data_IF_365612561286
#
_entry.id   IF_365612561286
#
_cell.length_a   1.000
_cell.length_b   1.000
_cell.length_c   1.000
_cell.angle_alpha   90.00
_cell.angle_beta   90.00
_cell.angle_gamma   90.00
#
_symmetry.space_group_name_H-M   'P 1'
#
loop_
_entity.id
_entity.type
_entity.pdbx_description
1 polymer ?
#
# COMPACT_ATOMS: atom_id res chain seq x y z
N UNK A 1 18.03 36.78 89.03
CA UNK A 1 18.31 35.71 88.50
C UNK A 1 16.76 34.87 88.11
N UNK A 2 17.13 35.20 86.62
CA UNK A 2 15.73 34.60 85.68
C UNK A 2 15.80 33.56 84.85
N UNK A 3 16.33 32.51 84.22
CA UNK A 3 16.97 31.87 82.86
C UNK A 3 15.56 31.58 82.64
N UNK A 4 15.55 32.37 81.12
CA UNK A 4 14.33 32.10 80.00
C UNK A 4 15.43 31.01 78.99
N UNK A 5 15.38 29.84 79.21
CA UNK A 5 15.60 29.08 77.95
C UNK A 5 14.66 29.34 76.98
N UNK A 6 15.60 29.40 75.78
CA UNK A 6 14.94 29.62 74.03
C UNK A 6 14.87 28.54 73.09
N UNK A 7 13.72 27.96 73.43
CA UNK A 7 13.36 26.59 72.63
C UNK A 7 13.37 27.24 71.61
N UNK A 8 13.84 26.61 69.97
CA UNK A 8 14.17 26.68 68.87
C UNK A 8 13.40 25.73 68.58
N UNK A 9 11.97 26.16 67.83
CA UNK A 9 11.29 25.05 67.22
C UNK A 9 11.34 24.96 65.63
N UNK A 10 11.82 24.32 65.06
CA UNK A 10 12.19 24.04 63.89
C UNK A 10 10.58 23.25 63.08
N UNK A 11 9.95 23.93 62.25
CA UNK A 11 9.00 23.83 61.57
C UNK A 11 9.65 23.58 60.04
N UNK A 12 9.19 22.22 59.80
CA UNK A 12 10.03 21.74 58.12
C UNK A 12 8.59 21.65 57.72
N UNK A 13 7.98 22.95 56.62
CA UNK A 13 6.83 23.13 55.87
C UNK A 13 7.27 21.91 54.88
N UNK A 14 7.23 21.16 54.98
CA UNK A 14 7.44 20.37 53.50
C UNK A 14 5.58 20.21 53.01
N UNK A 15 5.96 19.59 51.94
CA UNK A 15 4.48 19.47 51.06
C UNK A 15 4.13 18.49 51.56
N UNK A 16 2.31 18.80 51.74
CA UNK A 16 1.35 17.65 52.70
C UNK A 16 1.34 16.67 52.68
N UNK A 17 2.12 16.23 51.76
CA UNK A 17 2.21 14.40 51.63
C UNK A 17 3.57 13.36 51.79
N UNK A 18 4.31 14.80 52.61
CA UNK A 18 5.89 13.51 52.66
C UNK A 18 5.87 12.93 54.11
N UNK A 19 5.47 11.72 53.58
CA UNK A 19 5.82 10.71 55.02
C UNK A 19 7.29 10.97 55.14
N UNK A 20 7.80 11.19 56.95
CA UNK A 20 8.50 12.10 57.20
C UNK A 20 9.85 10.77 56.84
N UNK A 21 9.56 9.68 57.16
CA UNK A 21 10.65 8.56 57.04
C UNK A 21 9.94 6.97 56.53
N UNK A 22 10.18 6.63 55.25
CA UNK A 22 9.87 5.35 55.05
C UNK A 22 11.27 4.33 55.70
N UNK A 23 10.48 3.38 56.89
CA UNK A 23 11.44 2.28 57.30
C UNK A 23 12.77 2.05 55.96
N UNK A 24 13.87 1.56 56.53
CA UNK A 24 14.98 1.65 55.46
C UNK A 24 14.76 -0.05 54.73
N UNK A 25 13.75 -0.88 55.60
CA UNK A 25 13.42 -2.12 55.16
C UNK A 25 12.29 -2.17 54.32
N UNK A 26 11.65 -0.76 53.90
CA UNK A 26 10.46 -0.73 53.57
C UNK A 26 10.65 -0.87 51.07
N UNK A 27 11.99 -0.88 51.12
CA UNK A 27 12.88 -0.85 49.59
C UNK A 27 13.57 -2.04 49.34
N UNK A 28 13.92 -2.51 50.73
CA UNK A 28 14.78 -3.98 50.61
C UNK A 28 14.12 -4.62 49.32
N UNK A 29 15.08 -5.27 48.51
CA UNK A 29 14.78 -6.35 47.35
C UNK A 29 13.59 -7.55 47.91
N UNK A 30 14.31 -7.85 49.18
CA UNK A 30 13.52 -8.85 49.68
C UNK A 30 11.77 -8.63 50.02
N UNK A 31 11.70 -7.53 50.13
CA UNK A 31 10.19 -6.95 50.42
C UNK A 31 9.21 -7.25 49.34
N UNK A 32 10.07 -7.11 47.72
CA UNK A 32 9.17 -7.32 46.62
C UNK A 32 9.20 -9.05 46.15
N UNK A 33 9.65 -9.59 46.77
CA UNK A 33 9.39 -11.45 46.79
C UNK A 33 8.50 -11.85 47.45
N UNK A 34 7.52 -12.74 46.84
CA UNK A 34 6.43 -13.61 47.21
C UNK A 34 6.70 -14.41 48.38
N UNK A 35 6.67 -13.64 49.80
CA UNK A 35 6.93 -14.61 51.04
C UNK A 35 6.58 -15.57 50.64
N UNK A 36 6.78 -16.84 51.36
CA UNK A 36 6.12 -18.19 51.54
C UNK A 36 4.56 -18.28 52.32
N UNK A 37 3.68 -18.93 51.33
CA UNK A 37 2.14 -18.78 51.88
C UNK A 37 2.48 -19.31 53.51
N UNK A 38 1.55 -18.18 54.13
CA UNK A 38 1.83 -17.89 55.58
C UNK A 38 0.93 -19.19 56.05
N UNK A 39 1.40 -20.31 56.56
CA UNK A 39 0.70 -21.77 56.76
C UNK A 39 -0.44 -21.31 58.34
N UNK A 40 -1.29 -21.86 57.99
CA UNK A 40 -2.72 -21.23 59.15
C UNK A 40 -2.40 -21.22 60.44
N UNK A 41 -1.21 -21.54 60.97
CA UNK A 41 -1.01 -21.73 62.49
C UNK A 41 0.17 -21.40 62.80
N UNK A 42 0.69 -20.48 62.80
CA UNK A 42 1.35 -19.52 63.55
C UNK A 42 1.23 -18.95 64.80
N UNK A 43 1.19 -19.05 66.16
CA UNK A 43 1.14 -17.85 67.02
C UNK A 43 1.68 -16.33 66.62
N UNK A 44 0.53 -15.25 66.63
CA UNK A 44 0.86 -14.09 66.72
C UNK A 44 1.62 -13.42 67.72
N UNK A 45 3.24 -13.65 67.25
CA UNK A 45 4.16 -12.85 68.07
C UNK A 45 4.05 -11.58 67.92
N UNK A 46 3.29 -10.60 68.78
CA UNK A 46 3.33 -9.51 69.36
C UNK A 46 4.23 -8.50 68.35
N UNK A 47 3.58 -7.80 67.38
CA UNK A 47 4.31 -7.13 66.58
C UNK A 47 4.52 -5.54 66.74
N UNK A 48 5.48 -5.48 67.51
CA UNK A 48 5.68 -4.07 67.70
C UNK A 48 5.40 -3.08 67.05
N UNK A 49 5.24 -1.98 67.54
CA UNK A 49 4.77 -0.41 67.18
C UNK A 49 5.65 -0.02 65.78
N UNK A 50 4.99 -0.20 64.32
CA UNK A 50 5.59 0.28 63.53
C UNK A 50 5.29 0.01 61.92
N UNK A 51 4.01 -1.04 61.95
CA UNK A 51 3.80 -1.36 60.89
C UNK A 51 3.09 -0.07 60.08
N UNK A 52 3.30 0.53 59.00
CA UNK A 52 3.16 1.35 57.58
C UNK A 52 1.98 0.98 57.27
N UNK A 53 0.72 0.83 57.81
CA UNK A 53 -0.40 0.64 56.86
C UNK A 53 -0.64 1.39 56.03
N UNK A 54 -0.53 1.43 54.61
CA UNK A 54 -1.30 2.21 53.81
C UNK A 54 -2.36 2.10 53.30
N UNK A 55 -3.32 3.42 54.02
CA UNK A 55 -4.61 3.66 54.04
C UNK A 55 -5.87 2.74 53.29
N UNK A 56 -5.71 1.81 52.09
CA UNK A 56 -6.86 1.26 51.33
C UNK A 56 -6.19 -0.62 51.85
N UNK A 57 -6.41 -1.31 52.20
CA UNK A 57 -6.11 -2.64 52.41
C UNK A 57 -5.14 -3.18 53.16
N UNK A 58 -4.99 -3.99 53.77
CA UNK A 58 -3.37 -4.49 54.83
C UNK A 58 -2.71 -5.06 53.97
N UNK A 59 -2.21 -4.91 52.39
CA UNK A 59 -0.78 -5.08 51.68
C UNK A 59 -0.40 -4.94 51.38
N UNK A 60 0.61 -5.95 52.09
CA UNK A 60 2.11 -5.22 52.07
C UNK A 60 3.09 -4.25 51.23
N UNK A 61 3.76 -3.28 51.34
CA UNK A 61 4.37 -2.73 50.39
C UNK A 61 5.01 -3.87 49.46
N UNK A 62 4.91 -3.35 47.90
CA UNK A 62 5.37 -4.24 46.93
C UNK A 62 4.16 -5.80 46.83
N UNK A 63 3.39 -6.27 47.14
CA UNK A 63 2.37 -6.94 47.43
C UNK A 63 1.60 -6.53 45.25
N UNK A 64 1.08 -5.38 45.86
CA UNK A 64 0.17 -5.16 44.75
C UNK A 64 0.59 -4.99 43.39
N UNK A 65 1.55 -4.29 43.29
CA UNK A 65 2.22 -4.06 42.12
C UNK A 65 2.81 -5.99 41.53
N UNK A 66 3.50 -6.50 42.42
CA UNK A 66 3.67 -7.98 42.29
C UNK A 66 2.73 -8.69 41.30
N UNK A 67 1.23 -8.47 42.12
CA UNK A 67 -0.07 -8.81 41.24
C UNK A 67 -0.30 -8.44 40.22
N UNK A 68 -0.19 -7.20 40.08
CA UNK A 68 -0.49 -6.55 38.37
C UNK A 68 0.92 -7.31 37.62
N UNK A 69 2.00 -7.28 37.87
CA UNK A 69 2.71 -7.57 37.08
C UNK A 69 2.45 -9.23 36.74
N UNK A 70 2.74 -10.23 37.46
CA UNK A 70 1.85 -10.90 37.25
C UNK A 70 1.14 -11.83 36.79
N UNK A 71 0.00 -11.02 36.70
CA UNK A 71 -1.29 -10.76 35.80
C UNK A 71 -1.15 -10.68 34.08
N UNK A 72 -0.78 -9.27 34.39
CA UNK A 72 -0.12 -8.82 33.25
C UNK A 72 1.09 -9.74 32.22
N UNK A 73 1.60 -10.20 32.75
CA UNK A 73 2.61 -11.20 32.28
C UNK A 73 1.97 -12.87 31.56
N UNK A 74 0.67 -13.43 32.71
CA UNK A 74 0.64 -14.05 32.07
C UNK A 74 -0.60 -14.08 31.62
N UNK A 75 -1.23 -12.77 31.21
CA UNK A 75 -2.14 -12.52 29.98
C UNK A 75 -1.51 -12.30 28.70
N UNK A 76 -0.22 -11.58 28.83
CA UNK A 76 1.05 -11.88 27.87
C UNK A 76 0.75 -12.96 27.03
N UNK A 77 1.20 -13.84 28.38
CA UNK A 77 1.43 -15.67 27.79
C UNK A 77 0.61 -16.25 26.96
N UNK A 78 -0.58 -16.26 27.32
CA UNK A 78 -1.99 -16.81 26.99
C UNK A 78 -2.25 -15.62 25.62
N UNK A 79 -2.20 -14.28 25.32
CA UNK A 79 -2.04 -13.89 24.01
C UNK A 79 -0.80 -14.62 22.81
N UNK A 80 0.22 -14.63 23.41
CA UNK A 80 1.10 -14.73 22.63
C UNK A 80 0.36 -16.72 21.98
N UNK A 81 0.49 -17.65 23.07
CA UNK A 81 -0.26 -18.89 22.92
C UNK A 81 -1.56 -19.17 22.17
N UNK A 82 -2.58 -18.02 22.53
CA UNK A 82 -3.64 -18.36 21.17
C UNK A 82 -3.21 -17.72 19.98
N UNK A 83 -2.18 -16.85 19.84
CA UNK A 83 -1.52 -16.70 18.21
C UNK A 83 -1.03 -17.36 17.99
N UNK A 84 -0.17 -18.35 18.65
CA UNK A 84 0.42 -19.46 17.65
C UNK A 84 -0.44 -20.44 17.33
N UNK A 85 -1.81 -20.75 17.96
CA UNK A 85 -2.75 -21.49 17.88
C UNK A 85 -3.50 -21.74 17.03
N UNK A 86 -3.80 -20.19 16.70
CA UNK A 86 -4.22 -19.46 15.61
C UNK A 86 -4.26 -20.20 14.30
N UNK A 87 -2.86 -20.67 13.67
CA UNK A 87 -2.81 -20.51 12.21
C UNK A 87 -2.37 -22.46 12.35
N UNK A 88 -2.95 -23.56 13.34
CA UNK A 88 -2.87 -24.52 13.62
C UNK A 88 -4.82 -25.08 13.52
N UNK A 89 -5.60 -24.44 13.64
CA UNK A 89 -6.90 -25.31 13.37
C UNK A 89 -7.86 -24.70 12.29
N UNK A 90 -9.09 -25.59 12.62
CA UNK A 90 -10.02 -24.95 11.65
C UNK A 90 -10.66 -23.93 12.00
N UNK A 91 -10.25 -23.10 12.75
CA UNK A 91 -9.88 -21.31 13.22
C UNK A 91 -9.19 -20.72 11.80
N UNK A 92 -8.36 -21.26 11.21
CA UNK A 92 -7.16 -21.05 10.36
C UNK A 92 -8.31 -20.84 8.78
N UNK A 93 -9.33 -22.05 8.49
CA UNK A 93 -10.01 -21.61 7.25
C UNK A 93 -11.14 -20.53 7.68
N UNK A 94 -11.54 -20.27 9.06
CA UNK A 94 -12.20 -19.53 9.36
C UNK A 94 -11.74 -18.22 9.39
N UNK A 95 -10.62 -17.87 9.59
CA UNK A 95 -10.08 -16.20 9.77
C UNK A 95 -9.35 -16.29 8.72
N UNK A 96 -8.67 -17.31 8.02
CA UNK A 96 -8.12 -17.04 6.04
C UNK A 96 -9.23 -17.60 5.21
N UNK A 97 -10.36 -17.62 5.57
CA UNK A 97 -11.57 -16.92 4.09
C UNK A 97 -11.46 -15.73 4.79
N UNK A 98 -10.86 -14.63 3.58
CA UNK A 98 -10.69 -13.59 3.55
C UNK A 98 -12.26 -12.92 4.33
N UNK A 99 -12.51 -12.55 5.27
CA UNK A 99 -13.29 -11.14 5.55
C UNK A 99 -13.15 -10.09 4.04
N UNK A 100 -13.31 -10.92 2.97
CA UNK A 100 -14.41 -10.39 1.87
C UNK A 100 -15.24 -10.41 2.96
N UNK A 101 -15.24 -8.57 3.58
CA UNK A 101 -16.19 -8.38 3.53
C UNK A 101 -16.96 -8.51 2.24
N UNK A 102 -17.40 -9.49 2.14
CA UNK A 102 -19.27 -9.13 1.50
C UNK A 102 -19.08 -7.70 2.00
N UNK A 103 -18.95 -6.39 1.14
CA UNK A 103 -19.89 -6.12 1.12
C UNK A 103 -21.23 -6.17 0.83
N UNK A 104 -21.87 -6.59 2.33
CA UNK A 104 -23.05 -6.57 2.34
C UNK A 104 -23.06 -6.28 1.13
N UNK A 105 -23.57 -5.60 0.23
CA UNK A 105 -24.45 -5.21 -0.71
C UNK A 105 -25.44 -5.02 0.44
N UNK A 106 -25.29 -4.06 1.16
CA UNK A 106 -26.99 -3.37 1.91
C UNK A 106 -27.64 -2.96 -0.06
N UNK A 107 -28.28 -4.13 -0.46
CA UNK A 107 -29.05 -3.91 -1.54
C UNK A 107 -30.07 -2.94 -0.59
N UNK A 108 -30.38 -1.74 -0.60
CA UNK A 108 -31.52 -1.11 -0.28
C UNK A 108 -31.93 -1.53 -1.66
N UNK A 109 -32.73 -2.15 -1.68
CA UNK A 109 -33.72 -2.67 -2.32
C UNK A 109 -34.97 -1.78 -2.14
N UNK A 110 -35.21 -0.21 -1.99
CA UNK A 110 -35.98 0.21 -1.96
C UNK A 110 -36.53 0.36 -3.19
N UNK A 111 -37.52 -0.01 -3.27
CA UNK A 111 -38.40 -0.52 -4.34
C UNK A 111 -39.51 1.28 -4.88
N UNK A 112 -38.29 1.96 -5.35
CA UNK A 112 -38.29 3.30 -5.84
C UNK A 112 -38.45 2.88 -7.48
N UNK A 113 -39.69 3.57 -8.03
CA UNK A 113 -39.57 3.45 -9.43
C UNK A 113 -38.68 4.40 -10.32
N UNK A 114 -37.53 5.04 -9.62
CA UNK A 114 -36.85 5.58 -10.22
C UNK A 114 -35.69 5.01 -10.38
N UNK A 115 -35.35 4.57 -11.68
CA UNK A 115 -34.31 3.29 -12.61
C UNK A 115 -32.53 4.04 -11.79
N UNK A 116 -32.31 4.05 -10.40
CA UNK A 116 -31.13 4.20 -9.75
C UNK A 116 -30.18 2.55 -9.98
N UNK A 117 -29.27 3.09 -10.94
CA UNK A 117 -28.14 1.86 -11.25
C UNK A 117 -28.04 1.21 -9.56
N UNK A 118 -27.59 0.35 -9.87
CA UNK A 118 -27.00 -0.67 -8.27
C UNK A 118 -25.30 0.36 -8.59
N UNK A 119 -25.10 0.60 -7.45
CA UNK A 119 -23.58 1.33 -7.06
C UNK A 119 -22.85 0.00 -6.45
N UNK A 120 -21.71 -0.87 -6.35
CA UNK A 120 -20.83 -1.19 -5.44
C UNK A 120 -20.30 0.12 -4.22
N UNK A 121 -19.81 -0.08 -3.33
CA UNK A 121 -19.17 0.93 -2.66
C UNK A 121 -18.37 0.34 -2.55
N UNK A 122 -16.97 1.00 -2.56
CA UNK A 122 -15.91 0.19 -2.55
C UNK A 122 -15.09 1.60 -1.59
N UNK A 123 -13.77 1.32 -1.59
CA UNK A 123 -13.08 2.15 -0.64
C UNK A 123 -11.92 2.63 -0.86
N UNK A 124 -11.33 4.13 -1.61
CA UNK A 124 -10.24 4.29 -2.62
C UNK A 124 -9.23 4.10 -1.31
N UNK A 125 -7.59 4.42 -2.12
CA UNK A 125 -6.42 4.18 -1.60
C UNK A 125 -6.66 5.27 -0.17
N UNK A 126 -7.21 6.30 -0.01
CA UNK A 126 -7.21 7.25 1.10
C UNK A 126 -8.26 6.71 2.39
N UNK A 127 -8.83 5.92 1.78
CA UNK A 127 -9.60 5.48 2.94
C UNK A 127 -11.39 5.76 2.81
N UNK A 128 -11.36 6.55 1.57
CA UNK A 128 -12.61 7.16 1.22
C UNK A 128 -13.81 6.24 0.47
N UNK A 129 -15.00 6.31 0.51
CA UNK A 129 -15.77 5.44 -0.18
C UNK A 129 -15.89 5.88 -1.47
N UNK A 130 -15.79 4.71 -2.27
CA UNK A 130 -15.63 4.88 -3.75
C UNK A 130 -16.59 4.06 -4.18
N UNK A 131 -17.66 5.24 -5.08
CA UNK A 131 -18.64 4.37 -5.95
C UNK A 131 -18.11 3.81 -6.88
N UNK A 132 -18.20 2.14 -6.85
CA UNK A 132 -17.66 0.86 -8.52
C UNK A 132 -19.04 1.39 -9.10
N UNK A 133 -19.33 1.73 -10.25
CA UNK A 133 -20.33 1.01 -10.78
C UNK A 133 -20.51 -0.06 -11.17
N UNK A 134 -21.63 -1.03 -10.67
CA UNK A 134 -21.66 -2.04 -11.23
C UNK A 134 -21.75 -2.12 -12.81
N UNK A 135 -20.71 -2.49 -13.71
CA UNK A 135 -20.99 -2.70 -15.10
C UNK A 135 -22.20 -3.41 -15.26
N UNK A 136 -23.30 -2.69 -16.05
CA UNK A 136 -24.47 -2.91 -16.06
C UNK A 136 -24.18 -3.94 -17.57
N UNK A 137 -24.82 -4.95 -17.18
CA UNK A 137 -25.05 -6.57 -18.19
C UNK A 137 -23.51 -6.08 -18.95
N UNK A 138 -21.96 -7.28 -18.66
CA UNK A 138 -21.58 -7.37 -20.29
C UNK A 138 -21.83 -7.13 -21.54
N UNK A 139 -22.86 -6.92 -21.84
CA UNK A 139 -23.61 -6.64 -23.37
C UNK A 139 -24.03 -5.25 -23.83
N UNK A 140 -23.53 -4.48 -22.82
CA UNK A 140 -23.48 -2.74 -22.94
C UNK A 140 -22.16 -1.99 -22.54
N UNK A 141 -21.60 -2.49 -22.29
CA UNK A 141 -19.81 -1.62 -22.52
C UNK A 141 -19.53 -1.77 -23.73
N UNK A 142 -19.70 -0.12 -24.30
CA UNK A 142 -19.45 0.27 -25.56
C UNK A 142 -18.48 -0.14 -26.32
N UNK A 143 -18.80 -1.32 -27.29
CA UNK A 143 -17.63 -1.55 -28.41
C UNK A 143 -16.97 -1.05 -29.17
N UNK A 144 -15.72 -0.79 -29.01
CA UNK A 144 -14.84 0.24 -29.65
C UNK A 144 -15.12 -0.63 -30.93
N UNK A 145 -15.43 0.42 -32.50
CA UNK A 145 -16.20 -0.06 -33.26
C UNK A 145 -15.03 -0.76 -34.22
N UNK A 146 -13.26 -0.45 -33.97
CA UNK A 146 -12.64 -0.90 -34.20
C UNK A 146 -11.59 -1.32 -33.24
N UNK A 147 -12.49 -2.17 -32.08
CA UNK A 147 -11.32 -2.49 -31.13
C UNK A 147 -11.30 -3.70 -31.22
N UNK A 148 -10.04 -4.76 -31.20
CA UNK A 148 -10.00 -5.84 -31.02
C UNK A 148 -10.19 -6.24 -29.36
N UNK A 149 -10.77 -7.28 -29.09
CA UNK A 149 -11.23 -8.06 -28.33
C UNK A 149 -9.62 -9.05 -27.32
N UNK A 150 -9.32 -8.75 -26.30
CA UNK A 150 -8.31 -9.36 -25.96
C UNK A 150 -8.71 -10.47 -24.60
N UNK A 151 -8.30 -11.28 -24.74
CA UNK A 151 -8.61 -12.22 -23.67
C UNK A 151 -7.75 -11.92 -22.54
N UNK A 152 -8.06 -11.10 -21.56
CA UNK A 152 -6.87 -11.03 -20.77
C UNK A 152 -7.32 -12.15 -18.88
N UNK A 153 -6.29 -13.05 -18.49
CA UNK A 153 -6.34 -13.79 -17.24
C UNK A 153 -5.55 -12.86 -16.38
N UNK A 154 -6.30 -12.62 -15.12
CA UNK A 154 -5.61 -11.47 -14.14
C UNK A 154 -5.47 -12.56 -13.09
N UNK A 155 -4.42 -12.02 -12.17
CA UNK A 155 -4.01 -12.30 -10.97
C UNK A 155 -5.15 -12.58 -10.49
N UNK A 156 -4.66 -13.74 -9.16
CA UNK A 156 -5.71 -14.45 -8.78
C UNK A 156 -5.88 -14.24 -7.58
N UNK A 157 -4.97 -12.99 -6.68
CA UNK A 157 -5.34 -13.07 -5.26
C UNK A 157 -6.59 -11.77 -4.78
N UNK A 158 -7.28 -12.12 -3.93
CA UNK A 158 -8.11 -11.11 -3.46
C UNK A 158 -7.23 -9.82 -3.25
N UNK A 159 -8.65 -8.80 -3.78
CA UNK A 159 -7.93 -7.66 -4.25
C UNK A 159 -7.39 -6.93 -5.20
N UNK A 160 -6.55 -7.70 -6.18
CA UNK A 160 -6.93 -7.22 -7.39
C UNK A 160 -7.71 -6.33 -8.07
N UNK A 161 -7.23 -4.64 -8.15
CA UNK A 161 -7.50 -3.39 -9.26
C UNK A 161 -7.36 -3.13 -10.10
N UNK A 162 -7.73 -3.50 -11.35
CA UNK A 162 -6.56 -2.75 -12.33
C UNK A 162 -7.23 -1.25 -12.22
N UNK A 163 -5.49 -0.58 -11.96
CA UNK A 163 -5.96 1.52 -11.80
C UNK A 163 -5.39 1.47 -12.98
N UNK A 164 -4.33 1.19 -13.67
CA UNK A 164 -3.37 1.89 -14.69
C UNK A 164 -3.38 0.89 -15.68
N UNK A 165 -3.02 0.99 -17.35
CA UNK A 165 -3.01 0.22 -18.02
C UNK A 165 -1.82 1.25 -19.14
N UNK A 166 -0.80 0.08 -19.44
CA UNK A 166 0.18 0.95 -20.51
C UNK A 166 0.81 -0.36 -21.25
N UNK A 167 0.90 0.20 -22.67
CA UNK A 167 1.29 -0.95 -23.31
C UNK A 167 2.59 -0.25 -24.10
N UNK A 168 4.13 -1.46 -24.14
CA UNK A 168 4.96 -1.16 -24.54
C UNK A 168 5.06 -0.73 -26.33
N UNK A 169 5.72 -0.14 -27.30
CA UNK A 169 6.00 0.79 -28.22
C UNK A 169 5.85 -0.66 -29.59
N UNK A 170 6.35 -1.85 -29.14
CA UNK A 170 6.18 -3.11 -30.08
C UNK A 170 4.15 -3.30 -30.10
N UNK A 171 3.46 -2.83 -29.09
CA UNK A 171 2.39 -3.31 -29.10
C UNK A 171 2.16 -4.84 -27.96
N UNK A 172 3.22 -5.85 -28.27
CA UNK A 172 3.03 -6.99 -27.61
C UNK A 172 2.76 -7.62 -26.59
N UNK A 173 3.60 -6.03 -25.56
CA UNK A 173 4.03 -6.43 -23.93
C UNK A 173 2.68 -5.36 -23.59
N UNK A 174 2.12 -5.58 -22.56
CA UNK A 174 1.12 -4.94 -21.64
C UNK A 174 1.41 -4.89 -20.01
N UNK A 175 1.47 -3.58 -19.23
CA UNK A 175 1.91 -2.91 -17.97
C UNK A 175 0.64 -2.95 -17.31
N UNK A 176 -0.28 -3.88 -16.23
CA UNK A 176 -1.06 -3.12 -15.54
C UNK A 176 -0.44 -2.76 -14.11
N UNK A 177 -1.16 -1.75 -13.26
CA UNK A 177 -0.91 -1.63 -12.25
C UNK A 177 -2.29 -1.67 -11.00
N UNK A 178 -2.38 -2.34 -10.02
CA UNK A 178 -2.89 -2.31 -8.88
C UNK A 178 -2.33 -0.96 -7.65
N UNK A 179 -3.31 -1.14 -6.70
CA UNK A 179 -3.39 -0.66 -5.38
C UNK A 179 -1.63 -1.02 -4.56
N UNK A 180 -1.13 -1.75 -5.67
CA UNK A 180 0.13 -2.91 -4.60
C UNK A 180 0.95 -3.28 -5.45
N UNK A 181 0.92 -3.02 -6.29
CA UNK A 181 2.23 -3.24 -7.43
C UNK A 181 2.24 -3.43 -9.01
N UNK A 182 2.88 -3.79 -9.58
CA UNK A 182 2.76 -3.69 -11.16
C UNK A 182 2.87 -5.44 -11.36
N UNK A 183 2.22 -5.45 -12.74
CA UNK A 183 2.33 -6.85 -13.29
C UNK A 183 2.09 -6.55 -14.92
N UNK A 184 3.09 -7.48 -15.72
CA UNK A 184 3.39 -7.62 -17.01
C UNK A 184 2.87 -8.29 -17.47
N UNK A 185 2.04 -8.75 -18.62
CA UNK A 185 1.74 -9.63 -19.42
C UNK A 185 2.21 -9.36 -20.91
N UNK A 186 2.47 -10.74 -21.65
CA UNK A 186 2.76 -10.86 -23.21
C UNK A 186 1.68 -11.27 -23.67
N UNK A 187 1.20 -10.27 -25.10
CA UNK A 187 0.32 -10.92 -26.06
C UNK A 187 0.40 -11.92 -26.81
N UNK A 188 0.09 -13.23 -26.82
CA UNK A 188 0.29 -13.91 -27.60
C UNK A 188 -1.64 -14.34 -28.44
N UNK A 189 -1.29 -14.65 -29.98
CA UNK A 189 -2.38 -15.35 -30.49
C UNK A 189 -2.75 -16.82 -29.87
N UNK A 190 -3.92 -16.74 -29.88
CA UNK A 190 -4.60 -18.31 -29.00
C UNK A 190 -5.56 -18.45 -30.41
N UNK A 191 -4.84 -19.39 -30.81
CA UNK A 191 -5.99 -19.71 -32.18
C UNK A 191 -7.05 -20.60 -31.17
N UNK A 192 -8.52 -19.86 -31.24
CA UNK A 192 -9.30 -20.06 -30.85
C UNK A 192 -10.23 -21.90 -30.90
N UNK A 193 -10.18 -22.22 -29.48
CA UNK A 193 -10.89 -23.79 -29.80
C UNK A 193 -12.62 -23.19 -30.65
N UNK A 194 -12.59 -24.60 -31.80
CA UNK A 194 -13.38 -24.23 -32.38
C UNK A 194 -14.73 -24.54 -31.23
N UNK A 195 -15.55 -23.36 -31.54
CA UNK A 195 -17.03 -23.04 -30.70
C UNK A 195 -17.88 -24.51 -30.80
N UNK A 196 -18.40 -25.31 -30.00
CA UNK A 196 -19.23 -26.26 -30.50
C UNK A 196 -20.51 -26.08 -31.45
N UNK A 197 -20.16 -26.20 -33.05
CA UNK A 197 -20.90 -25.38 -33.43
C UNK A 197 -22.20 -26.36 -33.82
N UNK A 198 -23.54 -25.76 -33.81
CA UNK A 198 -24.22 -25.91 -34.50
C UNK A 198 -23.91 -25.72 -35.98
N UNK A 199 -24.26 -26.90 -36.69
CA UNK A 199 -23.51 -27.64 -37.64
C UNK A 199 -23.27 -27.00 -39.02
N UNK A 200 -24.03 -26.33 -39.48
CA UNK A 200 -24.59 -25.58 -41.01
C UNK A 200 -23.43 -24.51 -41.44
N UNK A 201 -22.49 -24.06 -41.15
CA UNK A 201 -21.80 -23.00 -41.77
C UNK A 201 -19.77 -23.35 -42.00
N UNK A 202 -19.89 -24.12 -43.10
CA UNK A 202 -18.68 -24.72 -43.91
C UNK A 202 -17.76 -23.53 -44.36
N UNK A 203 -16.79 -22.98 -43.80
CA UNK A 203 -16.17 -21.96 -44.37
C UNK A 203 -15.24 -20.65 -43.95
N UNK A 204 -15.82 -20.84 -42.13
CA UNK A 204 -15.32 -19.58 -41.37
C UNK A 204 -13.90 -20.41 -40.79
N UNK A 205 -12.82 -19.23 -41.25
CA UNK A 205 -11.77 -19.37 -40.63
C UNK A 205 -11.46 -19.23 -38.97
N UNK A 206 -10.46 -20.36 -38.60
CA UNK A 206 -10.33 -20.10 -37.24
C UNK A 206 -10.14 -18.86 -37.12
N UNK A 207 -10.74 -18.03 -36.19
CA UNK A 207 -10.87 -17.07 -35.32
C UNK A 207 -9.54 -16.77 -34.49
N UNK A 208 -8.21 -15.49 -34.67
CA UNK A 208 -7.49 -16.02 -33.98
C UNK A 208 -7.81 -15.08 -32.95
N UNK A 209 -7.57 -15.41 -31.63
CA UNK A 209 -8.26 -14.17 -30.17
C UNK A 209 -6.83 -13.81 -29.36
N UNK A 210 -6.60 -12.68 -29.76
CA UNK A 210 -5.41 -12.23 -28.68
C UNK A 210 -5.72 -12.49 -27.10
N UNK A 211 -4.60 -13.12 -26.32
CA UNK A 211 -4.63 -12.96 -25.12
C UNK A 211 -3.54 -12.80 -24.58
N UNK A 212 -3.39 -12.57 -23.21
CA UNK A 212 -2.50 -11.75 -21.92
C UNK A 212 -2.74 -12.56 -20.93
N UNK A 213 -1.65 -12.92 -19.96
CA UNK A 213 -1.48 -13.44 -18.82
C UNK A 213 -0.55 -12.05 -18.04
N UNK A 214 -1.06 -12.19 -17.24
CA UNK A 214 -0.52 -11.21 -16.12
C UNK A 214 0.64 -11.94 -15.00
N UNK A 215 1.39 -11.23 -15.22
CA UNK A 215 2.63 -12.39 -14.02
C UNK A 215 3.05 -10.64 -13.02
N UNK A 216 3.50 -10.75 -11.84
CA UNK A 216 3.80 -9.66 -10.88
C UNK A 216 5.11 -9.39 -11.56
N UNK A 217 5.54 -8.23 -12.12
CA UNK A 217 7.04 -7.25 -11.85
C UNK A 217 7.70 -7.81 -11.12
N UNK A 218 9.64 -7.55 -11.20
CA UNK A 218 9.79 -7.56 -10.05
C UNK A 218 9.74 -6.72 -9.43
N UNK A 219 9.81 -6.67 -7.82
CA UNK A 219 9.88 -6.03 -6.45
C UNK A 219 10.83 -4.76 -6.89
N UNK A 220 9.94 -3.65 -7.01
CA UNK A 220 10.35 -2.00 -6.58
C UNK A 220 10.17 -1.45 -5.40
N UNK A 221 11.69 -2.18 -4.78
CA UNK A 221 11.52 -1.36 -3.31
C UNK A 221 10.79 -0.05 -2.83
N UNK A 222 11.09 1.30 -4.07
CA UNK A 222 10.92 2.41 -3.77
C UNK A 222 9.66 2.53 -3.87
N UNK A 223 8.54 1.58 -4.49
CA UNK A 223 7.24 1.36 -4.19
C UNK A 223 6.08 1.10 -2.92
N UNK A 224 7.17 0.30 -2.20
CA UNK A 224 6.38 -0.25 -0.70
C UNK A 224 5.92 0.58 -0.18
N UNK A 225 5.07 0.51 0.64
CA UNK A 225 3.66 1.12 1.35
C UNK A 225 3.62 2.42 0.60
N UNK A 226 4.03 2.72 -0.77
CA UNK A 226 3.00 3.84 -1.51
C UNK A 226 2.20 3.24 -2.51
N UNK A 227 0.31 4.38 -2.58
CA UNK A 227 -0.18 3.71 -3.47
C UNK A 227 0.31 4.24 -4.54
N UNK A 228 0.11 3.53 -6.03
CA UNK A 228 0.42 3.91 -7.51
C UNK A 228 -1.21 4.63 -8.24
N UNK A 229 -0.87 5.87 -8.74
CA UNK A 229 -1.73 6.31 -9.36
C UNK A 229 -1.59 6.33 -10.44
N UNK A 230 -0.32 6.12 -11.72
CA UNK A 230 -0.08 5.75 -13.21
C UNK A 230 0.76 5.25 -13.52
N UNK A 231 0.67 4.64 -14.52
CA UNK A 231 2.26 3.89 -15.12
C UNK A 231 2.32 4.25 -16.31
N UNK A 232 3.53 4.22 -17.17
CA UNK A 232 4.09 4.84 -18.30
C UNK A 232 5.16 3.26 -18.74
N UNK A 233 5.22 2.69 -20.19
CA UNK A 233 6.25 1.70 -20.14
C UNK A 233 7.14 2.93 -21.33
N UNK A 234 8.33 2.55 -20.99
CA UNK A 234 9.00 2.78 -22.06
C UNK A 234 10.12 1.67 -22.39
N UNK A 235 10.86 1.95 -23.63
CA UNK A 235 11.21 0.89 -24.04
C UNK A 235 12.60 1.20 -24.63
N UNK A 236 13.87 0.28 -24.38
CA UNK A 236 14.96 1.33 -25.95
C UNK A 236 14.69 0.48 -27.30
N UNK A 237 15.28 1.56 -27.96
CA UNK A 237 15.35 0.83 -29.53
C UNK A 237 16.44 -0.39 -29.82
N UNK A 238 16.28 -1.18 -30.44
CA UNK A 238 17.46 -2.48 -30.20
C UNK A 238 16.78 -3.85 -30.56
N UNK A 239 17.91 -4.74 -31.36
CA UNK A 239 17.27 -6.29 -31.34
C UNK A 239 16.78 -6.70 -30.25
N UNK A 240 16.83 -6.77 -28.80
CA UNK A 240 16.85 -6.88 -27.66
C UNK A 240 16.37 -5.58 -26.88
N UNK A 241 15.07 -5.02 -26.93
CA UNK A 241 14.68 -3.70 -26.47
C UNK A 241 14.16 -4.34 -24.89
N UNK A 242 15.19 -3.23 -24.41
CA UNK A 242 14.99 -3.32 -23.03
C UNK A 242 14.05 -2.08 -21.80
N UNK A 243 12.60 -2.75 -21.33
CA UNK A 243 11.75 -2.18 -21.20
C UNK A 243 11.66 -1.63 -19.98
N UNK A 244 11.29 -0.77 -19.51
CA UNK A 244 11.32 -0.02 -17.94
C UNK A 244 9.72 0.36 -17.55
N UNK A 245 9.78 0.50 -16.57
CA UNK A 245 7.98 0.98 -16.03
C UNK A 245 8.35 2.60 -15.84
N UNK A 246 7.75 3.31 -15.70
CA UNK A 246 7.80 4.28 -14.88
C UNK A 246 6.33 4.44 -14.12
N UNK A 247 6.59 4.86 -12.89
CA UNK A 247 5.14 4.85 -12.05
C UNK A 247 5.30 5.90 -11.44
N UNK A 248 4.29 6.44 -11.44
CA UNK A 248 3.64 8.02 -10.46
C UNK A 248 2.98 7.26 -9.63
N UNK A 249 3.13 7.64 -8.37
CA UNK A 249 3.15 7.56 -7.06
C UNK A 249 3.17 8.68 -6.04
N UNK A 250 2.92 8.11 -4.76
CA UNK A 250 2.83 9.48 -3.38
C UNK A 250 1.66 10.65 -4.54
N UNK A 251 1.14 10.49 -4.36
CA UNK A 251 -0.52 11.29 -4.85
C UNK A 251 0.30 12.58 -6.10
N UNK A 252 0.76 11.39 -7.21
CA UNK A 252 1.16 12.50 -8.18
C UNK A 252 2.79 13.58 -8.09
N UNK A 253 3.62 13.17 -6.75
CA UNK A 253 4.46 13.84 -6.12
C UNK A 253 5.42 13.50 -6.66
N UNK A 254 5.95 12.20 -7.12
CA UNK A 254 7.04 10.97 -7.46
C UNK A 254 6.73 10.22 -8.47
N UNK A 255 7.87 10.22 -9.59
CA UNK A 255 8.55 9.01 -10.22
C UNK A 255 8.88 8.16 -10.12
N UNK A 256 8.87 6.91 -10.20
CA UNK A 256 9.74 6.03 -10.18
C UNK A 256 10.21 5.33 -11.18
N UNK A 257 11.66 4.79 -11.45
CA UNK A 257 11.77 3.53 -12.71
C UNK A 257 11.72 2.35 -12.29
N UNK A 258 11.53 1.43 -12.68
CA UNK A 258 11.19 -0.23 -12.11
C UNK A 258 11.68 -0.59 -13.30
N UNK A 259 12.38 -1.66 -12.88
CA UNK A 259 12.99 -2.41 -13.95
C UNK A 259 11.80 -3.67 -14.74
N UNK A 260 11.66 -3.85 -15.86
CA UNK A 260 11.23 -4.77 -15.94
C UNK A 260 11.92 -6.38 -16.42
N UNK A 261 11.26 -7.58 -16.08
CA UNK A 261 12.27 -8.63 -16.59
C UNK A 261 12.12 -8.24 -18.19
N UNK A 262 13.45 -8.38 -18.36
CA UNK A 262 13.08 -8.93 -20.35
C UNK A 262 13.30 -10.25 -20.53
N UNK A 263 12.20 -10.56 -21.07
CA UNK A 263 11.78 -12.00 -21.75
C UNK A 263 13.12 -12.52 -22.27
N UNK A 264 14.36 -13.03 -21.79
CA UNK A 264 15.39 -13.57 -22.54
C UNK A 264 14.82 -14.55 -23.64
N UNK A 265 14.82 -14.28 -25.23
CA UNK A 265 14.57 -15.17 -25.99
C UNK A 265 14.57 -16.26 -25.78
N UNK A 266 13.47 -17.73 -25.72
CA UNK A 266 13.70 -18.69 -26.11
C UNK A 266 14.90 -19.81 -25.79
N UNK A 267 15.43 -19.40 -24.65
CA UNK A 267 16.22 -20.42 -24.06
C UNK A 267 15.55 -21.20 -23.33
N UNK A 268 13.98 -21.32 -23.04
CA UNK A 268 13.07 -21.50 -21.88
C UNK A 268 12.59 -22.59 -22.52
N UNK A 269 13.09 -23.27 -23.68
CA UNK A 269 13.17 -24.93 -23.30
C UNK A 269 14.37 -25.68 -22.37
N UNK A 270 15.64 -24.97 -22.16
CA UNK A 270 16.75 -26.19 -21.47
C UNK A 270 17.10 -25.95 -20.05
N UNK A 271 16.49 -24.66 -19.78
CA UNK A 271 17.22 -24.68 -18.15
C UNK A 271 16.15 -23.92 -17.46
N UNK A 272 14.88 -24.46 -17.53
CA UNK A 272 13.93 -23.93 -16.37
C UNK A 272 14.19 -25.12 -15.17
N UNK A 273 14.92 -26.13 -14.70
CA UNK A 273 15.07 -27.00 -13.70
C UNK A 273 16.44 -26.50 -12.57
N UNK A 274 17.20 -25.49 -13.38
CA UNK A 274 18.62 -25.33 -12.45
C UNK A 274 17.90 -23.92 -11.38
N UNK A 275 17.52 -24.05 -10.15
CA UNK A 275 17.05 -23.25 -9.56
C UNK A 275 17.95 -22.09 -9.22
N UNK A 276 19.24 -21.84 -9.61
CA UNK A 276 19.54 -20.50 -9.05
C UNK A 276 20.16 -19.94 -10.33
N UNK A 277 19.20 -19.58 -10.99
CA UNK A 277 19.15 -17.67 -11.78
C UNK A 277 20.40 -17.06 -11.06
N UNK A 278 21.57 -16.65 -11.22
CA UNK A 278 22.23 -15.79 -11.05
C UNK A 278 21.61 -14.72 -11.02
N UNK A 279 21.20 -13.82 -10.33
CA UNK A 279 20.41 -12.24 -10.50
C UNK A 279 21.11 -11.49 -10.70
N UNK A 280 21.76 -11.24 -11.91
CA UNK A 280 22.70 -9.63 -12.01
C UNK A 280 21.89 -8.61 -11.32
N UNK A 281 23.04 -8.24 -10.30
CA UNK A 281 22.45 -6.95 -9.42
C UNK A 281 21.72 -6.30 -10.02
N UNK A 282 20.61 -6.19 -9.83
CA UNK A 282 19.58 -5.42 -9.82
C UNK A 282 20.02 -3.64 -9.88
N UNK A 283 20.08 -3.24 -10.80
CA UNK A 283 20.23 -1.32 -11.47
C UNK A 283 19.38 -0.96 -9.93
N UNK A 284 19.90 0.15 -8.73
CA UNK A 284 18.56 0.66 -8.04
C UNK A 284 17.77 1.40 -8.75
N UNK A 285 16.06 1.35 -8.20
CA UNK A 285 15.46 2.06 -8.67
C UNK A 285 15.98 3.62 -8.57
N UNK A 286 15.54 4.27 -9.49
CA UNK A 286 15.49 6.15 -9.79
C UNK A 286 14.04 6.39 -9.18
N UNK A 287 14.16 7.42 -8.38
CA UNK A 287 13.18 8.33 -8.06
C UNK A 287 13.40 9.72 -8.52
N UNK A 288 12.32 10.45 -8.61
CA UNK A 288 12.13 11.49 -9.40
C UNK A 288 10.90 12.27 -8.38
N UNK A 289 11.93 13.42 -8.11
CA UNK A 289 10.56 14.16 -7.24
C UNK A 289 9.91 15.16 -8.60
N UNK A 290 8.45 15.40 -8.46
CA UNK A 290 7.96 16.67 -9.12
C UNK A 290 8.14 18.01 -8.55
N UNK A 291 8.68 18.62 -9.10
CA UNK A 291 8.23 20.39 -8.56
C UNK A 291 6.70 20.08 -8.39
N UNK A 292 5.88 20.94 -7.13
CA UNK A 292 4.86 21.37 -6.60
C UNK A 292 4.69 22.60 -7.12
N UNK A 293 5.79 23.66 -7.00
CA UNK A 293 5.24 24.90 -7.33
C UNK A 293 4.75 25.64 -8.79
N UNK A 294 4.33 24.74 -9.82
CA UNK A 294 3.74 25.21 -10.78
C UNK A 294 2.59 24.68 -10.96
N UNK A 295 2.14 23.74 -9.42
CA UNK A 295 0.64 23.11 -9.59
C UNK A 295 -0.20 24.36 -8.90
N UNK A 296 -1.41 24.71 -9.36
CA UNK A 296 -1.79 25.75 -8.50
C UNK A 296 -2.51 24.99 -7.03
N UNK A 297 -1.78 26.42 -6.26
CA UNK A 297 -2.35 25.94 -4.76
C UNK A 297 -3.45 26.55 -4.20
N UNK A 298 -4.18 26.40 -4.19
CA UNK A 298 -5.69 26.89 -3.36
C UNK A 298 -6.87 27.28 -4.49
N UNK A 299 -7.71 26.68 -5.39
CA UNK A 299 -8.94 26.94 -5.01
C UNK A 299 -9.48 26.34 -4.86
N UNK A 300 -11.18 27.06 -4.93
CA UNK A 300 -12.05 26.20 -3.80
C UNK A 300 -12.14 24.75 -4.38
N UNK A 301 -11.52 24.21 -5.22
CA UNK A 301 -11.21 22.68 -5.49
C UNK A 301 -10.55 21.54 -5.27
N UNK A 302 -9.90 22.34 -4.99
CA UNK A 302 -8.23 21.85 -3.22
C UNK A 302 -7.46 21.97 -4.56
N UNK A 303 -5.94 21.11 -4.12
CA UNK A 303 -4.52 21.43 -4.56
C UNK A 303 -4.60 20.55 -5.70
N UNK A 304 -4.63 21.33 -6.77
CA UNK A 304 -4.07 20.47 -8.16
C UNK A 304 -2.83 19.82 -8.42
N UNK A 305 -3.09 18.18 -8.50
CA UNK A 305 -1.83 17.26 -8.31
C UNK A 305 -1.76 16.78 -9.83
N UNK A 306 -0.64 15.94 -10.08
CA UNK A 306 -0.46 15.39 -11.06
C UNK A 306 -1.26 13.91 -10.95
N UNK A 307 -2.09 13.99 -12.09
CA UNK A 307 -2.81 12.49 -12.54
C UNK A 307 -2.07 11.04 -13.54
N UNK A 308 -1.57 12.27 -14.04
CA UNK A 308 -0.98 10.59 -15.22
C UNK A 308 0.23 11.29 -16.00
N UNK A 309 0.55 10.15 -16.39
CA UNK A 309 2.00 10.03 -16.38
C UNK A 309 2.28 9.10 -18.20
N UNK A 310 2.60 10.01 -19.41
CA UNK A 310 3.09 9.64 -20.49
C UNK A 310 4.41 9.79 -20.64
N UNK A 311 5.05 8.61 -21.20
CA UNK A 311 6.68 9.10 -21.99
C UNK A 311 6.82 8.56 -23.25
N UNK A 312 7.99 9.50 -23.69
CA UNK A 312 8.14 9.22 -25.27
C UNK A 312 9.19 8.05 -25.17
N UNK A 313 8.80 7.48 -26.30
CA UNK A 313 10.11 6.14 -26.29
C UNK A 313 11.64 6.50 -26.93
N UNK A 314 11.44 7.29 -27.57
CA UNK A 314 12.61 8.23 -28.20
C UNK A 314 13.36 8.70 -27.05
N UNK A 315 12.92 8.49 -25.92
CA UNK A 315 14.23 9.23 -24.77
C UNK A 315 14.89 8.19 -24.16
N UNK A 316 14.86 6.38 -24.72
CA UNK A 316 15.58 5.89 -24.03
C UNK A 316 17.09 5.86 -25.06
N UNK A 317 17.84 5.99 -24.53
CA UNK A 317 19.17 5.88 -25.14
C UNK A 317 19.85 4.99 -24.21
N UNK A 318 19.51 4.08 -23.81
CA UNK A 318 20.03 2.54 -22.88
C UNK A 318 19.44 3.23 -21.85
N UNK A 319 19.38 4.07 -20.77
CA UNK A 319 18.75 4.78 -19.68
C UNK A 319 17.70 5.35 -19.80
N UNK A 320 16.66 5.80 -18.77
CA UNK A 320 15.85 6.90 -19.13
C UNK A 320 16.23 8.37 -18.41
N UNK A 321 16.45 9.41 -19.56
CA UNK A 321 17.21 10.16 -19.09
C UNK A 321 16.17 11.83 -19.09
N UNK A 322 15.37 11.88 -18.20
CA UNK A 322 14.59 13.16 -18.25
C UNK A 322 14.86 14.54 -18.61
N UNK A 323 16.20 14.52 -19.01
CA UNK A 323 16.64 15.56 -19.23
C UNK A 323 16.76 15.98 -20.70
N UNK A 324 16.04 15.38 -21.12
CA UNK A 324 15.70 15.19 -22.55
C UNK A 324 14.50 16.01 -22.90
N UNK A 325 14.40 17.06 -23.98
CA UNK A 325 13.18 17.66 -23.89
C UNK A 325 12.01 16.85 -24.27
N UNK A 326 10.82 16.71 -23.62
CA UNK A 326 9.72 15.97 -24.30
C UNK A 326 9.53 14.49 -23.70
N UNK A 327 9.94 13.89 -22.61
CA UNK A 327 10.53 12.69 -22.48
C UNK A 327 9.28 12.67 -21.08
N UNK A 328 8.70 13.68 -20.52
CA UNK A 328 7.79 12.75 -19.16
C UNK A 328 6.38 14.06 -19.73
N UNK A 329 5.79 13.61 -19.84
CA UNK A 329 4.65 14.48 -20.20
C UNK A 329 3.66 13.87 -18.94
N UNK A 330 2.80 14.85 -18.17
CA UNK A 330 1.89 14.53 -16.91
C UNK A 330 0.55 15.23 -17.22
N UNK A 331 -0.33 14.56 -17.46
CA UNK A 331 -1.92 15.12 -16.78
C UNK A 331 -2.07 15.46 -15.73
N UNK A 332 -2.50 16.93 -15.19
CA UNK A 332 -3.35 17.07 -13.88
C UNK A 332 -4.40 17.54 -13.60
N UNK A 333 -5.40 17.27 -12.28
CA UNK A 333 -6.47 17.14 -11.93
C UNK A 333 -7.22 18.38 -12.82
N UNK A 334 -6.46 19.42 -12.96
CA UNK A 334 -7.24 20.54 -13.41
C UNK A 334 -6.95 20.42 -14.93
N UNK A 335 -6.93 19.23 -15.70
CA UNK A 335 -7.10 19.06 -17.10
C UNK A 335 -5.81 19.37 -17.46
N UNK A 336 -4.81 20.33 -17.31
CA UNK A 336 -3.60 20.68 -18.07
C UNK A 336 -2.86 19.42 -18.54
N UNK A 337 -2.01 19.88 -19.37
CA UNK A 337 -1.07 18.82 -20.22
C UNK A 337 0.56 19.61 -20.03
N UNK A 338 1.35 18.90 -19.15
CA UNK A 338 2.54 19.47 -18.73
C UNK A 338 3.88 18.82 -19.11
N UNK A 339 4.93 18.94 -20.21
CA UNK A 339 5.75 18.50 -20.27
C UNK A 339 7.02 18.87 -19.22
N UNK A 340 7.23 17.83 -18.91
CA UNK A 340 8.15 17.91 -17.59
C UNK A 340 9.74 17.56 -18.04
N UNK A 341 10.94 18.45 -17.93
CA UNK A 341 12.39 17.96 -17.90
C UNK A 341 12.93 17.71 -16.48
N UNK A 342 13.97 17.03 -16.34
CA UNK A 342 14.68 17.58 -15.22
C UNK A 342 15.66 18.48 -15.02
N UNK A 343 15.70 18.77 -13.48
CA UNK A 343 16.29 19.98 -12.84
C UNK A 343 17.94 20.09 -13.24
N UNK A 344 17.87 21.42 -13.57
CA UNK A 344 19.56 21.60 -14.34
C UNK A 344 20.78 21.67 -12.95
N UNK A 345 20.00 21.52 -11.84
CA UNK A 345 21.55 21.16 -10.56
C UNK A 345 20.81 20.15 -9.63
N UNK A 346 19.76 19.59 -10.05
CA UNK A 346 19.20 18.30 -9.01
C UNK A 346 18.79 16.93 -10.30
N UNK A 347 19.48 16.19 -10.10
CA UNK A 347 19.14 15.15 -11.16
C UNK A 347 18.14 14.16 -10.52
N UNK A 348 17.77 14.50 -9.81
CA UNK A 348 16.58 13.43 -8.88
C UNK A 348 15.19 14.56 -9.15
N UNK A 349 15.00 15.53 -9.47
CA UNK A 349 13.91 16.58 -9.20
C UNK A 349 13.69 16.79 -10.83
N UNK A 350 12.36 16.91 -11.22
CA UNK A 350 11.40 17.14 -12.51
C UNK A 350 11.06 18.90 -12.03
N UNK A 351 10.98 19.39 -12.90
CA UNK A 351 10.75 20.72 -13.45
C UNK A 351 9.86 20.53 -14.27
N UNK A 352 8.40 21.73 -14.69
CA UNK A 352 7.49 21.94 -15.56
C UNK A 352 8.64 22.67 -16.94
N UNK A 353 8.21 22.11 -18.06
CA UNK A 353 9.27 22.90 -19.16
C UNK A 353 8.31 23.67 -20.02
N UNK A 354 7.36 23.32 -20.38
CA UNK A 354 6.42 24.11 -21.05
C UNK A 354 5.29 23.53 -20.82
N UNK A 355 3.73 23.89 -20.77
CA UNK A 355 2.19 23.70 -20.91
C UNK A 355 2.19 23.42 -22.43
N UNK A 356 1.29 22.16 -22.55
CA UNK A 356 1.20 22.10 -24.08
C UNK A 356 -0.09 21.75 -24.43
N UNK A 357 -1.19 22.00 -23.23
CA UNK A 357 -2.54 21.69 -23.74
C UNK A 357 -3.43 22.34 -22.13
N UNK A 358 -4.18 23.17 -22.22
CA UNK A 358 -5.15 23.43 -21.07
C UNK A 358 -6.64 23.51 -21.68
N UNK A 359 -7.23 22.57 -20.62
CA UNK A 359 -8.95 22.44 -20.60
C UNK A 359 -9.55 23.03 -19.83
N UNK A 360 -10.64 23.82 -20.19
CA UNK A 360 -11.63 24.34 -18.94
C UNK A 360 -12.03 23.75 -18.17
N UNK A 361 -12.44 22.07 -18.56
CA UNK A 361 -12.97 21.13 -17.13
C UNK A 361 -11.75 20.27 -17.04
N UNK A 362 -12.23 20.28 -15.10
CA UNK A 362 -11.21 18.70 -14.62
C UNK A 362 -11.78 17.69 -15.65
N UNK A 363 -10.61 16.75 -15.76
CA UNK A 363 -10.55 15.78 -16.79
C UNK A 363 -10.56 14.61 -15.32
N UNK A 364 -11.69 13.68 -15.77
CA UNK A 364 -11.51 12.68 -14.40
C UNK A 364 -10.45 11.47 -14.92
N UNK A 365 -10.31 11.04 -14.02
CA UNK A 365 -9.08 9.64 -13.60
C UNK A 365 -9.11 9.41 -15.33
N UNK A 366 -7.79 9.14 -15.84
CA UNK A 366 -7.67 8.35 -17.18
C UNK A 366 -6.33 8.50 -17.72
N UNK A 367 -5.68 7.63 -18.30
CA UNK A 367 -4.19 7.38 -18.67
C UNK A 367 -4.25 8.61 -19.96
N UNK A 368 -2.61 8.94 -19.73
CA UNK A 368 -2.38 9.80 -20.93
C UNK A 368 -1.45 8.65 -21.62
N UNK A 369 -1.38 9.14 -23.22
CA UNK A 369 -0.34 8.76 -24.21
C UNK A 369 0.07 9.20 -25.23
N UNK A 370 1.45 8.95 -25.06
CA UNK A 370 2.07 10.10 -26.15
C UNK A 370 2.46 9.18 -27.98
N UNK A 371 1.99 9.70 -28.90
CA UNK A 371 1.59 9.43 -30.50
C UNK A 371 2.82 10.39 -31.13
N UNK A 372 3.72 9.83 -32.01
CA UNK A 372 3.72 10.97 -32.81
C UNK A 372 3.93 12.09 -33.47
N UNK A 373 2.24 11.84 -33.45
CA UNK A 373 1.60 13.13 -34.24
C UNK A 373 0.73 14.42 -32.62
N UNK A 374 0.75 13.82 -31.29
CA UNK A 374 0.37 14.40 -30.22
C UNK A 374 0.47 13.59 -29.16
N UNK A 375 -0.92 13.97 -28.47
CA UNK A 375 -1.25 13.89 -27.03
C UNK A 375 -2.34 13.01 -26.77
N UNK A 376 -3.14 12.01 -26.37
CA UNK A 376 -4.43 11.62 -26.49
C UNK A 376 -4.42 11.05 -24.93
#
# INVERSE_FOLDING_TARGET
ARTATRTTALRPSGPSGAIPTAPSHAFAPTSFLPGPPRGPSGPVAAAGEGEVVTGHDRVGPGDLPWRIFRSATLLLAVLWGMGLAVPIGPLREAMTSPAVAEIRVESMSGKGETGLERFAVGTDPSGLPEYIPEAEDRRGAPELPEGELIRATWPSHSGFKPRALSRAPHGQQLVVADDFGVYVGQLFAEQAAPAPALRSQAGAGAAVVHSVRFRKAPPCAALEGHALKDISVACSEGASPVCRVLVLHAHGQRLVECPLFSPAPDVAGALAQSGEGLLTPSRPSLTWEISSDWLHGHNHHGRESVESVAVNNECLGGAFNPNKVGCVVVGTTSGRIVQLRGHLTNETRLVPERAVQQWSQAVDHGSLHVFPNGYV
#
